data_IF_921838294228
#
_entry.id   IF_921838294228
#
_cell.length_a   1.000
_cell.length_b   1.000
_cell.length_c   1.000
_cell.angle_alpha   90.00
_cell.angle_beta   90.00
_cell.angle_gamma   90.00
#
_symmetry.space_group_name_H-M   'P 1'
#
loop_
_entity.id
_entity.type
_entity.pdbx_description
1 polymer ?
#
# COMPACT_ATOMS: atom_id res chain seq x y z
N UNK A 1 -14.48 -10.81 2.64
CA UNK A 1 -12.39 -10.42 3.05
C UNK A 1 -12.14 -9.87 1.92
N UNK A 2 -12.35 -8.71 0.40
CA UNK A 2 -12.05 -8.36 -1.14
C UNK A 2 -10.83 -7.80 0.36
N UNK A 3 -9.20 -8.33 -0.59
CA UNK A 3 -8.38 -8.41 -1.25
C UNK A 3 -8.21 -6.63 -0.88
N UNK A 4 -8.02 -5.90 -0.37
CA UNK A 4 -7.44 -4.25 -1.30
C UNK A 4 -6.44 -4.75 -2.26
N UNK A 5 -7.21 -5.15 -3.67
CA UNK A 5 -6.14 -4.67 -4.66
C UNK A 5 -5.96 -3.56 -5.31
N UNK A 6 -4.87 -4.07 -5.32
CA UNK A 6 -4.04 -3.11 -5.89
C UNK A 6 -4.52 -2.19 -7.37
N UNK A 7 -5.51 -1.01 -6.94
CA UNK A 7 -6.44 0.27 -7.95
C UNK A 7 -5.91 0.96 -8.62
N UNK A 8 -5.83 0.30 -9.62
CA UNK A 8 -4.84 0.60 -11.06
C UNK A 8 -5.62 1.50 -11.76
N UNK A 9 -5.47 2.29 -12.60
CA UNK A 9 -5.50 3.82 -13.43
C UNK A 9 -4.70 3.05 -14.54
N UNK A 10 -6.21 3.14 -15.50
CA UNK A 10 -5.55 2.75 -16.85
C UNK A 10 -5.61 4.23 -18.02
N UNK A 11 -4.50 4.54 -18.93
CA UNK A 11 -4.44 5.59 -19.38
C UNK A 11 -3.74 5.34 -20.49
N UNK A 12 -4.19 5.96 -21.51
CA UNK A 12 -3.53 5.62 -23.22
C UNK A 12 -2.85 7.31 -23.45
N UNK A 13 -1.86 7.31 -23.85
CA UNK A 13 -1.19 8.76 -24.20
C UNK A 13 -1.45 8.97 -26.02
N UNK A 14 -1.16 9.79 -26.41
CA UNK A 14 -1.13 10.53 -27.68
C UNK A 14 -0.73 9.43 -29.04
N UNK A 15 0.04 8.69 -28.20
CA UNK A 15 0.96 7.66 -29.52
C UNK A 15 0.41 6.03 -28.85
N UNK A 16 -0.79 6.41 -28.66
CA UNK A 16 -1.51 4.35 -28.65
C UNK A 16 -0.55 3.70 -27.62
N UNK A 17 0.11 4.41 -26.79
CA UNK A 17 0.65 3.78 -25.43
C UNK A 17 0.04 3.60 -24.12
N UNK A 18 -0.08 2.17 -23.45
CA UNK A 18 -0.99 2.48 -22.44
C UNK A 18 0.11 2.24 -21.17
N UNK A 19 -0.22 3.19 -19.87
CA UNK A 19 0.21 3.72 -18.80
C UNK A 19 -0.75 2.83 -18.23
N UNK A 20 -0.36 2.08 -17.27
CA UNK A 20 -0.73 1.65 -15.62
C UNK A 20 -0.21 2.11 -14.66
N UNK A 21 -0.88 2.95 -13.75
CA UNK A 21 -0.70 3.74 -12.23
C UNK A 21 -1.48 3.43 -11.20
N UNK A 22 -0.84 3.33 -9.97
CA UNK A 22 -1.68 3.28 -8.98
C UNK A 22 -2.82 4.18 -8.79
N UNK A 23 -3.79 4.12 -8.17
CA UNK A 23 -5.00 4.72 -7.81
C UNK A 23 -4.57 6.03 -6.56
N UNK A 24 -3.92 5.64 -6.01
CA UNK A 24 -2.92 6.72 -4.92
C UNK A 24 -1.89 7.53 -5.30
N UNK A 25 -1.99 8.04 -6.92
CA UNK A 25 -0.91 8.80 -7.20
C UNK A 25 -1.61 9.50 -7.90
N UNK A 26 -2.80 10.29 -7.61
CA UNK A 26 -2.83 11.74 -8.33
C UNK A 26 -1.93 12.66 -8.31
N UNK A 27 -0.84 12.37 -8.01
CA UNK A 27 0.70 13.64 -8.34
C UNK A 27 2.07 13.27 -9.01
N UNK A 28 2.21 12.05 -9.36
CA UNK A 28 2.72 11.82 -10.60
C UNK A 28 2.91 12.50 -12.10
N UNK A 29 3.75 13.59 -12.32
CA UNK A 29 3.87 14.20 -13.59
C UNK A 29 4.25 13.32 -14.53
N UNK A 30 3.28 12.38 -15.13
CA UNK A 30 3.71 11.47 -16.43
C UNK A 30 2.22 11.81 -17.33
N UNK A 31 0.81 12.33 -16.42
CA UNK A 31 -0.27 12.23 -17.35
C UNK A 31 0.20 14.33 -18.04
N UNK A 32 0.49 14.11 -18.91
CA UNK A 32 0.44 15.24 -19.79
C UNK A 32 -1.07 15.63 -20.44
N UNK A 33 -1.09 16.87 -20.68
CA UNK A 33 -2.53 17.45 -21.61
C UNK A 33 -2.72 16.06 -22.72
N UNK A 34 -2.15 15.17 -23.16
CA UNK A 34 -2.31 14.66 -24.03
C UNK A 34 -2.10 13.00 -23.90
N UNK A 35 -2.86 12.93 -22.51
CA UNK A 35 -3.04 11.24 -22.03
C UNK A 35 -4.55 11.05 -21.04
N UNK A 36 -5.27 10.08 -21.82
CA UNK A 36 -6.73 10.07 -21.54
C UNK A 36 -6.71 8.99 -20.61
N UNK A 37 -7.62 9.12 -19.44
CA UNK A 37 -7.80 7.60 -18.71
C UNK A 37 -9.36 6.71 -19.34
N UNK A 38 -8.81 5.71 -19.44
CA UNK A 38 -10.05 4.61 -19.51
C UNK A 38 -10.79 4.66 -18.12
N UNK A 39 -12.08 5.04 -18.07
CA UNK A 39 -13.11 5.17 -17.18
C UNK A 39 -13.27 3.58 -17.28
N UNK A 40 -14.12 3.13 -16.00
CA UNK A 40 -14.54 2.09 -15.36
C UNK A 40 -15.27 1.00 -16.72
N UNK A 41 -15.22 0.18 -17.28
CA UNK A 41 -15.77 -0.62 -18.29
C UNK A 41 -15.36 -1.99 -18.37
N UNK A 42 -16.08 -2.56 -19.26
CA UNK A 42 -15.93 -3.69 -19.67
C UNK A 42 -14.21 -4.50 -19.93
N UNK A 43 -13.41 -3.38 -20.36
CA UNK A 43 -12.66 -3.28 -20.93
C UNK A 43 -11.54 -3.20 -20.02
N UNK A 44 -11.72 -2.34 -19.31
CA UNK A 44 -10.97 -1.49 -18.33
C UNK A 44 -10.93 -2.92 -16.50
N UNK A 45 -12.08 -3.56 -16.92
CA UNK A 45 -11.85 -4.82 -15.85
C UNK A 45 -11.32 -5.91 -16.20
N UNK A 46 -10.94 -5.79 -17.55
CA UNK A 46 -10.42 -7.10 -17.94
C UNK A 46 -9.10 -7.07 -17.90
N UNK A 47 -8.75 -5.82 -17.82
CA UNK A 47 -7.12 -5.34 -18.24
C UNK A 47 -6.96 -5.27 -16.77
N UNK A 48 -7.06 -4.97 -15.82
CA UNK A 48 -7.35 -4.99 -14.31
C UNK A 48 -6.67 -6.31 -14.00
N UNK A 49 -8.25 -6.89 -14.40
CA UNK A 49 -7.79 -8.47 -14.08
C UNK A 49 -6.60 -9.47 -14.34
N UNK A 50 -6.71 -8.97 -15.75
CA UNK A 50 -5.90 -9.76 -16.35
C UNK A 50 -3.86 -9.00 -15.43
N UNK A 51 -3.47 -7.59 -15.05
CA UNK A 51 -2.47 -7.01 -14.65
C UNK A 51 -2.49 -7.81 -13.31
N UNK A 52 -3.96 -7.98 -12.36
CA UNK A 52 -3.58 -8.38 -11.24
C UNK A 52 -3.13 -9.91 -10.76
N UNK A 53 -3.75 -10.36 -11.68
CA UNK A 53 -3.29 -11.87 -11.92
C UNK A 53 -1.52 -12.21 -12.09
N UNK A 54 -1.01 -10.76 -13.24
CA UNK A 54 0.44 -11.01 -13.83
C UNK A 54 1.35 -9.98 -12.04
N UNK A 55 0.58 -9.86 -11.30
CA UNK A 55 1.31 -9.03 -10.29
C UNK A 55 1.48 -10.20 -9.03
N UNK A 56 0.05 -10.67 -8.51
CA UNK A 56 -0.15 -12.46 -7.99
C UNK A 56 1.08 -12.93 -8.01
N UNK A 57 1.14 -13.33 -9.41
CA UNK A 57 2.22 -14.32 -9.95
C UNK A 57 3.72 -14.15 -9.68
N UNK A 58 3.53 -12.56 -9.65
CA UNK A 58 5.09 -12.10 -9.39
C UNK A 58 5.37 -11.97 -7.72
N UNK A 59 4.50 -11.83 -6.85
CA UNK A 59 4.29 -11.69 -5.31
C UNK A 59 4.73 -13.25 -4.86
N UNK A 60 3.69 -14.37 -5.68
CA UNK A 60 3.92 -15.81 -5.23
C UNK A 60 5.73 -16.20 -5.30
N UNK A 61 6.25 -15.45 -6.51
CA UNK A 61 7.35 -16.46 -7.23
C UNK A 61 8.36 -15.25 -6.31
N UNK A 62 8.55 -14.10 -5.35
CA UNK A 62 9.65 -14.11 -4.45
C UNK A 62 9.01 -13.96 -3.24
N UNK A 63 7.83 -14.02 -2.66
CA UNK A 63 7.16 -14.15 -1.50
C UNK A 63 8.10 -15.16 -0.92
N UNK A 64 8.62 -16.40 -1.06
CA UNK A 64 9.41 -17.82 -0.45
C UNK A 64 10.68 -16.78 -0.24
N UNK A 65 11.31 -16.44 -1.06
CA UNK A 65 12.87 -15.81 -0.70
C UNK A 65 12.94 -15.06 0.74
N UNK A 66 11.70 -14.43 1.31
CA UNK A 66 11.21 -14.23 1.94
C UNK A 66 11.22 -14.52 3.50
N UNK A 67 11.20 -15.88 3.39
CA UNK A 67 10.51 -16.91 4.42
C UNK A 67 12.01 -17.39 4.61
N UNK A 68 12.50 -16.61 6.17
CA UNK A 68 14.10 -16.59 6.64
C UNK A 68 13.89 -15.88 7.59
N UNK A 69 14.28 -16.44 9.25
CA UNK A 69 14.97 -16.11 10.33
C UNK A 69 15.12 -14.67 10.83
N UNK A 70 16.18 -14.37 9.25
CA UNK A 70 16.34 -12.32 9.33
C UNK A 70 15.01 -11.89 9.51
N UNK A 71 13.76 -12.10 8.23
CA UNK A 71 12.57 -11.35 8.62
C UNK A 71 11.97 -11.42 9.43
N UNK A 72 11.73 -13.25 10.42
CA UNK A 72 10.95 -13.36 11.50
C UNK A 72 11.63 -11.96 12.79
N UNK A 73 13.10 -12.07 12.99
CA UNK A 73 13.62 -11.33 13.95
C UNK A 73 12.96 -9.73 13.76
N UNK A 74 13.47 -9.36 11.91
CA UNK A 74 13.02 -7.86 11.75
C UNK A 74 11.48 -7.57 12.34
N UNK A 75 11.02 -8.46 12.28
CA UNK A 75 9.34 -8.22 12.86
C UNK A 75 9.59 -8.18 13.87
N UNK A 76 9.95 -9.00 14.87
CA UNK A 76 9.95 -9.16 16.36
C UNK A 76 10.77 -7.45 16.93
N UNK A 77 11.87 -7.01 16.02
CA UNK A 77 12.34 -5.74 16.67
C UNK A 77 11.20 -4.93 16.49
N UNK A 78 10.17 -4.82 14.98
CA UNK A 78 9.49 -4.03 14.86
C UNK A 78 7.94 -3.77 16.21
N UNK A 79 7.59 -5.20 16.78
CA UNK A 79 7.14 -5.58 17.65
C UNK A 79 7.20 -4.95 18.72
N UNK A 80 8.43 -4.99 19.30
CA UNK A 80 8.53 -4.78 20.34
C UNK A 80 8.92 -2.93 20.33
N UNK A 81 9.49 -2.97 19.21
CA UNK A 81 9.16 -0.97 18.83
C UNK A 81 7.85 -0.41 19.14
N UNK A 82 7.03 -1.21 18.42
CA UNK A 82 5.83 -1.00 19.04
C UNK A 82 4.86 -0.64 20.02
N UNK A 83 5.33 -1.84 20.74
CA UNK A 83 4.80 -2.08 22.13
C UNK A 83 5.60 -0.74 23.07
N UNK A 84 7.17 -0.38 23.02
CA UNK A 84 7.66 0.19 23.52
C UNK A 84 7.09 1.92 23.33
N UNK A 85 6.52 2.08 22.13
CA UNK A 85 5.73 3.35 22.19
C UNK A 85 4.46 3.20 22.37
N UNK A 86 3.89 2.20 22.36
CA UNK A 86 2.01 2.31 23.54
C UNK A 86 2.50 2.64 24.74
N UNK A 87 4.30 1.69 25.42
CA UNK A 87 3.94 1.83 26.56
C UNK A 87 4.39 3.12 27.05
N UNK A 88 5.18 3.79 26.49
CA UNK A 88 5.59 5.27 26.23
C UNK A 88 4.17 6.23 26.46
N UNK A 89 3.27 6.27 25.77
CA UNK A 89 2.02 7.37 25.40
C UNK A 89 1.12 6.33 26.73
N UNK A 90 0.81 4.98 27.20
CA UNK A 90 -0.20 4.74 28.43
C UNK A 90 0.90 5.74 29.45
N UNK A 91 2.38 6.20 30.02
CA UNK A 91 2.78 5.99 30.66
C UNK A 91 2.96 7.52 30.88
N UNK A 92 2.92 8.62 29.69
CA UNK A 92 3.19 10.02 29.03
C UNK A 92 1.14 10.06 29.92
N UNK A 93 0.58 9.14 29.61
CA UNK A 93 -0.65 9.74 29.79
C UNK A 93 -1.24 9.27 31.32
N UNK A 94 -0.78 8.31 32.20
CA UNK A 94 -0.93 8.01 33.90
C UNK A 94 0.15 9.55 34.33
N UNK A 95 1.01 9.69 33.78
CA UNK A 95 2.02 10.99 34.56
C UNK A 95 0.59 12.58 33.85
N UNK A 96 0.48 12.27 33.10
CA UNK A 96 -1.10 13.54 32.94
C UNK A 96 -1.91 13.50 34.04
N UNK A 97 -2.44 12.35 34.06
CA UNK A 97 -4.17 12.31 34.75
C UNK A 97 -3.24 12.15 36.19
N UNK A 98 -2.10 11.86 36.50
CA UNK A 98 -1.77 11.80 38.15
C UNK A 98 -1.59 13.40 38.37
N UNK A 99 -1.07 14.22 37.53
CA UNK A 99 -1.23 15.86 37.56
C UNK A 99 -2.45 16.47 37.94
N UNK A 100 -3.39 16.02 37.12
CA UNK A 100 -5.10 16.53 37.02
C UNK A 100 -5.72 16.34 38.46
N UNK A 101 -5.48 15.19 38.93
CA UNK A 101 -5.92 14.78 40.56
C UNK A 101 -5.49 15.09 41.56
N UNK A 102 -4.65 16.30 41.47
CA UNK A 102 -4.19 16.87 42.17
C UNK A 102 -4.23 18.18 42.57
N UNK A 103 -5.26 18.74 41.64
CA UNK A 103 -5.78 20.29 41.93
C UNK A 103 -7.81 19.96 42.80
#
# INVERSE_FOLDING_TARGET
MGSEGLRLRIYINKHKKMIIAPDYNDRYGGISNTTIQLRTGKLTEAIEQEVGEAILDIIKKYEPIFDTPIIDDLFREKEQAIRKMVDYDTALTEMVEVEDENY
#
